data_IF_517090030994
#
_entry.id   IF_517090030994
#
_cell.length_a   1.000
_cell.length_b   1.000
_cell.length_c   1.000
_cell.angle_alpha   90.00
_cell.angle_beta   90.00
_cell.angle_gamma   90.00
#
_symmetry.space_group_name_H-M   'P 1'
#
loop_
_entity.id
_entity.type
_entity.pdbx_description
1 polymer ?
#
# COMPACT_ATOMS: atom_id res chain seq x y z
N UNK A 1 19.94 -11.37 5.76
CA UNK A 1 20.50 -12.39 6.71
C UNK A 1 21.72 -12.42 6.94
N UNK A 2 22.15 -12.35 8.19
CA UNK A 2 23.87 -12.43 8.19
C UNK A 2 23.72 -14.01 8.36
N UNK A 3 24.66 -14.60 7.66
CA UNK A 3 24.69 -16.28 7.99
C UNK A 3 24.63 -16.59 9.26
N UNK A 4 23.92 -17.53 9.78
CA UNK A 4 23.78 -18.16 10.74
C UNK A 4 22.59 -17.64 11.62
N UNK A 5 21.38 -16.51 11.34
CA UNK A 5 20.94 -16.31 11.81
C UNK A 5 19.59 -18.03 11.72
N UNK A 6 18.59 -17.87 12.88
CA UNK A 6 17.73 -18.30 13.09
C UNK A 6 16.40 -17.71 13.02
N UNK A 7 15.16 -17.97 12.41
CA UNK A 7 13.88 -17.57 12.24
C UNK A 7 13.25 -18.51 12.46
N UNK A 8 12.46 -18.02 13.63
CA UNK A 8 10.55 -18.44 13.55
C UNK A 8 9.54 -17.36 12.79
N UNK A 9 9.19 -17.86 12.28
CA UNK A 9 7.83 -17.33 11.45
C UNK A 9 6.87 -17.95 11.81
N UNK A 10 6.41 -16.94 12.70
CA UNK A 10 4.61 -17.18 13.23
C UNK A 10 3.61 -16.67 12.62
N UNK A 11 2.98 -17.65 12.16
CA UNK A 11 1.38 -17.21 10.66
C UNK A 11 0.32 -17.67 11.14
N UNK A 12 -0.49 -16.80 11.07
CA UNK A 12 -2.13 -17.62 10.90
C UNK A 12 -2.14 -18.79 10.09
N UNK A 13 -2.31 -19.67 10.45
CA UNK A 13 -2.62 -21.16 10.01
C UNK A 13 -4.26 -20.95 8.83
N UNK A 14 -4.07 -20.59 8.26
CA UNK A 14 -5.28 -20.29 7.18
C UNK A 14 -4.66 -20.67 5.41
N UNK A 15 -5.96 -21.14 4.71
CA UNK A 15 -5.96 -22.46 3.08
C UNK A 15 -4.85 -21.02 2.50
N UNK A 16 -5.37 -20.05 2.17
CA UNK A 16 -4.19 -19.39 1.45
C UNK A 16 -2.76 -18.88 1.36
N UNK A 17 -2.61 -19.08 3.28
CA UNK A 17 -1.54 -18.79 3.18
C UNK A 17 -0.46 -20.32 3.40
N UNK A 18 -1.12 -21.50 2.84
CA UNK A 18 -0.95 -23.12 3.05
C UNK A 18 0.78 -23.05 2.32
N UNK A 19 0.73 -22.41 0.76
CA UNK A 19 1.90 -22.68 -0.60
C UNK A 19 2.60 -21.96 0.19
N UNK A 20 2.88 -20.53 0.62
CA UNK A 20 3.56 -19.55 1.00
C UNK A 20 4.08 -20.54 2.17
N UNK A 21 3.38 -20.66 2.96
CA UNK A 21 4.43 -21.47 4.34
C UNK A 21 4.70 -22.47 3.98
N UNK A 22 5.04 -23.64 3.30
CA UNK A 22 5.40 -24.50 3.14
C UNK A 22 6.87 -23.91 2.25
N UNK A 23 6.24 -23.16 1.70
CA UNK A 23 7.65 -22.74 0.61
C UNK A 23 8.99 -22.14 1.73
N UNK A 24 8.80 -21.14 2.42
CA UNK A 24 9.02 -20.60 3.72
C UNK A 24 9.50 -21.79 4.76
N UNK A 25 9.04 -22.98 5.07
CA UNK A 25 9.57 -24.16 5.96
C UNK A 25 11.11 -24.68 5.03
N UNK A 26 10.91 -24.49 4.12
CA UNK A 26 11.98 -25.41 2.95
C UNK A 26 13.14 -24.45 3.34
N UNK A 27 13.28 -23.19 3.90
CA UNK A 27 14.32 -22.02 3.43
C UNK A 27 15.00 -22.54 4.95
N UNK A 28 16.49 -22.68 4.77
CA UNK A 28 17.46 -23.24 5.64
C UNK A 28 17.51 -22.02 7.30
N UNK A 29 17.05 -22.30 7.79
CA UNK A 29 17.67 -21.50 8.86
C UNK A 29 16.14 -20.52 9.75
N UNK A 30 15.14 -21.58 8.49
CA UNK A 30 13.54 -20.81 8.52
C UNK A 30 12.89 -22.07 9.73
N UNK A 31 11.97 -21.60 10.44
CA UNK A 31 10.96 -22.77 11.03
C UNK A 31 9.38 -22.07 10.89
N UNK A 32 8.29 -22.93 10.30
CA UNK A 32 7.49 -22.18 10.47
C UNK A 32 6.65 -22.23 11.67
N UNK A 33 6.06 -21.45 12.28
CA UNK A 33 4.90 -21.96 13.48
C UNK A 33 3.81 -21.87 13.15
N UNK A 34 2.95 -22.12 12.67
CA UNK A 34 1.22 -21.91 12.30
C UNK A 34 0.40 -21.77 13.69
N UNK A 35 -0.26 -20.73 13.72
CA UNK A 35 -1.36 -20.70 14.55
C UNK A 35 -2.92 -20.93 13.91
N UNK A 36 -3.34 -22.05 14.73
CA UNK A 36 -5.08 -22.17 14.30
C UNK A 36 -5.64 -21.74 14.88
N UNK A 37 -6.66 -20.65 14.16
CA UNK A 37 -7.74 -20.22 14.17
C UNK A 37 -8.92 -21.20 15.15
N UNK A 38 -9.47 -20.18 16.26
CA UNK A 38 -10.86 -20.55 16.52
C UNK A 38 -11.65 -20.45 16.27
N UNK A 39 -13.36 -21.03 16.32
CA UNK A 39 -14.34 -21.25 15.76
C UNK A 39 -14.85 -19.83 14.93
N UNK A 40 -14.36 -18.92 15.59
CA UNK A 40 -14.74 -17.48 14.86
C UNK A 40 -13.70 -16.92 13.71
N UNK A 41 -12.82 -18.11 13.45
CA UNK A 41 -11.54 -17.49 12.67
C UNK A 41 -10.79 -16.60 13.60
N UNK A 42 -10.69 -16.83 14.51
CA UNK A 42 -9.32 -15.60 15.46
C UNK A 42 -8.44 -16.65 15.84
N UNK A 43 -7.37 -16.77 15.27
CA UNK A 43 -5.59 -16.61 16.03
C UNK A 43 -5.39 -16.53 17.48
N UNK A 44 -6.12 -15.29 17.82
CA UNK A 44 -6.35 -14.20 18.90
C UNK A 44 -5.86 -15.01 20.08
N UNK A 45 -6.12 -16.27 20.87
CA UNK A 45 -6.15 -16.63 21.81
C UNK A 45 -4.92 -17.90 22.41
N UNK A 46 -4.76 -18.54 20.67
CA UNK A 46 -3.81 -19.45 20.42
C UNK A 46 -2.42 -18.52 20.57
N UNK A 47 -2.17 -17.62 19.77
CA UNK A 47 -1.29 -17.02 19.94
C UNK A 47 -0.50 -15.84 21.07
N UNK A 48 -1.72 -15.34 21.83
CA UNK A 48 -1.69 -14.79 23.27
C UNK A 48 -0.76 -16.00 24.03
N UNK A 49 -1.63 -17.07 24.06
CA UNK A 49 -1.21 -18.11 25.03
C UNK A 49 0.77 -18.72 24.42
N UNK A 50 1.20 -18.43 22.87
CA UNK A 50 2.37 -18.80 22.43
C UNK A 50 3.23 -17.75 23.08
N UNK A 51 2.84 -16.70 22.71
CA UNK A 51 3.31 -15.21 23.45
C UNK A 51 3.98 -14.84 24.97
N UNK A 52 3.15 -15.64 25.53
CA UNK A 52 3.28 -15.83 26.86
C UNK A 52 3.59 -16.82 27.66
N UNK A 53 3.74 -17.95 26.96
CA UNK A 53 4.74 -19.27 27.11
C UNK A 53 5.91 -19.23 27.90
N UNK A 54 7.02 -19.97 28.48
CA UNK A 54 8.02 -19.75 28.91
C UNK A 54 8.95 -20.24 28.36
N UNK A 55 9.06 -21.05 26.80
CA UNK A 55 9.68 -21.56 26.28
C UNK A 55 8.77 -21.41 25.03
N UNK A 56 9.63 -21.86 24.05
CA UNK A 56 9.13 -21.58 22.58
C UNK A 56 9.85 -20.91 21.55
N UNK A 57 9.52 -19.59 20.49
CA UNK A 57 9.88 -19.09 19.71
C UNK A 57 10.13 -17.40 20.54
N UNK A 58 9.11 -17.24 21.06
CA UNK A 58 9.14 -15.95 21.77
C UNK A 58 10.11 -15.75 22.90
N UNK A 59 10.27 -16.83 23.49
CA UNK A 59 11.32 -16.89 24.52
C UNK A 59 12.73 -17.28 24.20
N UNK A 60 13.00 -17.77 23.03
CA UNK A 60 14.61 -18.31 22.26
C UNK A 60 14.65 -16.75 21.65
N UNK A 61 13.77 -16.03 21.12
CA UNK A 61 14.15 -14.93 20.19
C UNK A 61 14.77 -13.85 21.08
N UNK A 62 16.03 -13.29 20.14
CA UNK A 62 17.00 -12.03 20.60
C UNK A 62 16.26 -10.84 19.89
N UNK A 63 15.31 -10.98 19.03
CA UNK A 63 14.59 -10.07 17.92
C UNK A 63 12.90 -10.48 17.71
N UNK A 64 12.89 -9.49 17.98
CA UNK A 64 10.43 -9.44 17.44
C UNK A 64 10.55 -8.72 16.11
N UNK A 65 9.85 -9.13 15.63
CA UNK A 65 9.38 -8.02 14.41
C UNK A 65 7.60 -8.66 14.40
N UNK A 66 7.54 -7.35 14.19
CA UNK A 66 5.51 -7.20 14.22
C UNK A 66 5.53 -7.14 12.46
N UNK A 67 4.83 -7.88 12.15
CA UNK A 67 4.94 -7.22 10.52
C UNK A 67 3.05 -6.80 9.90
N UNK A 68 2.41 -6.72 10.98
CA UNK A 68 1.26 -6.40 10.94
C UNK A 68 0.31 -5.84 11.79
N UNK A 69 -1.11 -5.05 11.95
CA UNK A 69 -1.82 -4.83 13.11
C UNK A 69 -2.23 -5.92 13.82
N UNK A 70 -2.43 -7.15 13.14
CA UNK A 70 -2.98 -8.43 14.53
C UNK A 70 -1.34 -8.89 15.24
N UNK A 71 -0.13 -8.83 14.57
CA UNK A 71 0.82 -9.16 15.07
C UNK A 71 1.27 -8.19 16.57
N UNK A 72 0.79 -7.03 16.38
CA UNK A 72 1.03 -5.96 17.27
C UNK A 72 1.07 -6.13 18.93
N UNK A 73 -0.12 -7.00 19.20
CA UNK A 73 -0.02 -7.14 20.72
C UNK A 73 0.25 -8.55 20.79
N UNK A 74 0.37 -9.39 20.16
CA UNK A 74 1.45 -10.70 20.27
C UNK A 74 2.69 -10.49 20.68
N UNK A 75 3.66 -9.66 20.02
CA UNK A 75 4.87 -9.69 19.87
C UNK A 75 5.21 -8.19 21.37
N UNK A 76 4.20 -7.68 22.03
CA UNK A 76 4.43 -6.38 23.04
C UNK A 76 3.87 -7.59 24.41
N UNK A 77 3.33 -8.85 24.05
CA UNK A 77 2.93 -9.68 25.05
C UNK A 77 4.15 -10.16 25.15
N UNK A 78 4.94 -10.87 24.58
CA UNK A 78 6.69 -10.95 25.02
C UNK A 78 7.53 -10.10 25.01
N UNK A 79 7.15 -8.99 24.34
CA UNK A 79 8.09 -7.75 24.85
C UNK A 79 8.08 -7.55 26.68
N UNK A 80 6.42 -7.44 26.73
CA UNK A 80 6.78 -7.18 28.13
C UNK A 80 6.80 -8.39 29.36
N UNK A 81 7.31 -9.78 28.99
CA UNK A 81 7.87 -11.16 29.49
C UNK A 81 9.09 -11.13 29.39
N UNK A 82 9.74 -10.25 28.02
CA UNK A 82 11.38 -10.15 28.22
C UNK A 82 11.68 -9.03 27.74
N UNK A 83 12.00 -8.04 29.08
CA UNK A 83 12.00 -6.82 28.91
C UNK A 83 13.34 -6.17 27.87
N UNK A 84 14.51 -7.37 27.83
CA UNK A 84 15.55 -7.55 27.20
C UNK A 84 15.68 -7.38 25.64
N UNK A 85 14.01 -8.26 25.32
CA UNK A 85 13.97 -8.58 23.63
C UNK A 85 13.82 -7.37 23.23
N UNK A 86 15.09 -6.89 22.04
CA UNK A 86 14.39 -6.25 20.70
C UNK A 86 13.39 -6.39 20.37
N UNK A 87 11.93 -5.38 20.27
CA UNK A 87 10.40 -5.22 19.48
C UNK A 87 11.18 -4.28 18.07
N UNK A 88 10.50 -4.65 16.72
CA UNK A 88 10.96 -3.67 15.48
C UNK A 88 9.70 -3.82 14.89
N UNK A 89 8.89 -2.77 14.19
CA UNK A 89 8.13 -3.11 13.18
C UNK A 89 8.47 -3.06 11.76
N UNK A 90 7.92 -3.62 10.83
CA UNK A 90 8.55 -4.01 9.31
C UNK A 90 7.98 -2.97 8.62
N UNK A 91 8.75 -2.54 7.61
CA UNK A 91 10.07 -2.67 7.41
C UNK A 91 10.63 -2.09 8.78
N UNK A 92 11.70 -2.24 9.14
CA UNK A 92 12.93 -2.02 10.54
C UNK A 92 14.05 -1.30 9.23
N UNK A 93 14.33 0.06 9.99
CA UNK A 93 15.40 1.00 9.79
C UNK A 93 16.41 1.50 10.46
N UNK A 94 17.40 1.85 10.43
CA UNK A 94 18.31 2.40 11.42
C UNK A 94 17.63 3.14 12.34
N UNK A 95 18.23 3.10 13.85
CA UNK A 95 17.78 4.20 14.30
C UNK A 95 17.93 5.17 14.57
N UNK A 96 17.99 6.49 13.37
CA UNK A 96 17.75 7.56 12.81
C UNK A 96 16.34 8.51 13.23
N UNK A 97 17.06 9.58 13.78
CA UNK A 97 16.10 10.86 13.98
C UNK A 97 15.62 11.22 12.45
N UNK A 98 14.50 11.46 12.41
CA UNK A 98 13.76 12.80 11.30
C UNK A 98 14.45 13.34 10.93
N UNK A 99 15.07 13.72 10.26
CA UNK A 99 16.10 15.38 9.81
C UNK A 99 15.35 16.59 8.91
N UNK A 100 15.24 17.44 9.05
CA UNK A 100 15.19 18.34 7.90
C UNK A 100 15.11 17.89 6.59
N UNK A 101 14.09 18.43 5.75
CA UNK A 101 14.09 17.97 4.34
C UNK A 101 13.81 19.41 3.24
N UNK A 102 14.18 19.78 2.22
CA UNK A 102 14.02 20.68 1.20
C UNK A 102 12.67 20.97 0.32
N UNK A 103 12.74 19.28 0.83
CA UNK A 103 10.75 18.72 -0.01
C UNK A 103 10.72 17.91 0.74
N UNK A 104 9.43 17.94 1.72
CA UNK A 104 8.50 16.54 2.33
C UNK A 104 7.07 15.87 1.45
N UNK A 105 7.36 14.73 1.32
CA UNK A 105 6.43 14.02 0.20
C UNK A 105 5.43 13.45 1.27
N UNK A 106 4.03 13.55 1.35
CA UNK A 106 3.52 13.15 1.96
C UNK A 106 2.13 11.96 1.58
N UNK A 107 2.05 10.67 2.19
CA UNK A 107 1.71 9.57 1.10
C UNK A 107 1.29 8.65 2.52
N UNK A 108 0.07 8.26 2.34
CA UNK A 108 -0.14 6.68 2.57
C UNK A 108 -0.24 5.48 1.75
N UNK A 109 0.49 5.57 0.54
CA UNK A 109 0.63 4.94 -0.65
C UNK A 109 2.38 5.07 -1.40
N UNK A 110 3.12 3.90 -0.74
CA UNK A 110 4.19 4.21 -0.97
C UNK A 110 5.13 2.53 -1.10
N UNK A 111 6.09 2.21 -1.76
CA UNK A 111 6.16 0.78 -1.71
C UNK A 111 7.03 0.52 -0.43
N UNK A 112 6.55 -0.48 -0.07
CA UNK A 112 6.74 -1.57 0.80
C UNK A 112 6.78 -3.09 0.99
N UNK A 113 7.75 -3.49 2.09
CA UNK A 113 7.65 -5.36 1.85
C UNK A 113 6.23 -5.98 1.84
N UNK A 114 5.32 -4.74 2.67
CA UNK A 114 4.02 -5.44 2.71
C UNK A 114 3.23 -5.02 1.48
N UNK A 115 3.01 -4.39 0.72
CA UNK A 115 2.71 -4.12 -0.59
C UNK A 115 4.05 -3.21 -1.93
N UNK A 116 4.54 -4.47 -2.36
CA UNK A 116 5.84 -3.57 -3.02
C UNK A 116 5.44 -2.96 -3.90
N UNK A 117 4.09 -2.92 -4.51
CA UNK A 117 3.21 -1.86 -5.89
C UNK A 117 2.77 -1.00 -5.15
N UNK A 118 2.43 -1.15 -3.76
CA UNK A 118 1.62 0.27 -3.34
C UNK A 118 2.34 1.88 -3.79
N UNK A 119 1.64 2.58 -4.61
CA UNK A 119 1.87 4.05 -4.56
C UNK A 119 3.32 4.16 -5.28
N UNK A 120 3.37 3.17 -6.52
CA UNK A 120 4.49 3.33 -7.41
C UNK A 120 4.04 4.90 -8.27
N UNK A 121 3.07 5.44 -8.70
CA UNK A 121 3.14 6.24 -9.23
C UNK A 121 3.48 8.00 -8.10
N UNK A 122 3.65 7.64 -6.54
CA UNK A 122 4.06 8.85 -5.68
C UNK A 122 5.51 8.64 -5.86
N UNK A 123 6.37 7.38 -5.63
CA UNK A 123 7.56 7.17 -6.20
C UNK A 123 8.16 7.98 -7.23
N UNK A 124 7.18 7.50 -8.41
CA UNK A 124 7.43 7.97 -10.18
C UNK A 124 7.42 9.86 -9.66
N UNK A 125 6.77 9.83 -9.06
CA UNK A 125 6.27 11.57 -9.30
C UNK A 125 7.13 12.53 -8.34
N UNK A 126 7.73 11.44 -6.75
CA UNK A 126 9.24 12.05 -6.32
C UNK A 126 10.19 12.19 -7.12
N UNK A 127 10.46 11.25 -8.00
CA UNK A 127 11.96 10.38 -8.77
C UNK A 127 11.53 11.94 -9.90
N UNK A 128 10.72 12.27 -10.57
CA UNK A 128 10.51 12.94 -11.67
C UNK A 128 10.58 14.55 -11.32
N UNK A 129 10.84 14.63 -9.80
CA UNK A 129 11.43 16.28 -9.38
C UNK A 129 12.30 15.90 -8.60
N UNK A 130 13.34 15.17 -8.27
CA UNK A 130 14.26 14.75 -7.22
C UNK A 130 15.39 15.67 -7.75
N UNK A 131 15.47 15.79 -8.67
CA UNK A 131 16.70 16.77 -9.22
C UNK A 131 16.80 18.14 -8.83
N UNK A 132 15.89 18.56 -8.27
CA UNK A 132 15.27 20.15 -7.78
C UNK A 132 15.17 20.25 -6.41
N UNK A 133 15.59 19.20 -5.73
CA UNK A 133 16.04 19.23 -4.44
C UNK A 133 16.99 18.51 -3.53
N UNK A 134 17.75 19.32 -3.16
CA UNK A 134 19.21 18.42 -1.94
C UNK A 134 18.09 17.30 -0.88
N UNK A 135 17.60 17.75 -0.46
CA UNK A 135 16.81 16.70 0.88
C UNK A 135 15.55 16.18 0.84
N UNK A 136 15.49 15.41 -0.05
CA UNK A 136 13.66 14.79 0.00
C UNK A 136 13.64 13.83 1.45
N UNK A 137 12.09 13.75 1.97
CA UNK A 137 11.65 13.33 3.14
C UNK A 137 9.98 12.30 1.91
N UNK A 138 10.29 11.39 2.02
CA UNK A 138 8.79 10.66 2.29
C UNK A 138 8.22 10.23 3.40
N UNK A 139 7.18 11.15 4.56
CA UNK A 139 6.51 10.65 5.28
C UNK A 139 5.80 9.97 4.61
N UNK A 140 5.82 8.21 4.82
CA UNK A 140 4.51 7.17 4.63
C UNK A 140 3.88 6.75 5.59
N UNK A 141 2.40 7.34 5.66
CA UNK A 141 2.02 6.67 6.95
C UNK A 141 1.26 5.37 6.61
N UNK A 142 1.65 4.29 6.51
CA UNK A 142 1.25 3.28 5.72
C UNK A 142 0.44 2.14 6.44
N UNK A 143 -0.92 2.07 6.06
CA UNK A 143 -2.19 1.92 6.44
C UNK A 143 -1.58 0.01 6.64
N UNK A 144 -2.07 -0.01 8.18
CA UNK A 144 -2.18 -1.71 8.66
C UNK A 144 -3.79 -2.00 8.72
N UNK A 145 -4.20 -1.93 7.80
CA UNK A 145 -5.80 -2.33 7.64
C UNK A 145 -6.09 -3.41 7.65
N UNK A 146 -7.02 -4.20 8.84
CA UNK A 146 -7.27 -5.40 8.87
C UNK A 146 -9.28 -5.46 9.44
N UNK A 147 -9.56 -6.45 9.34
CA UNK A 147 -10.84 -6.92 10.34
C UNK A 147 -10.38 -7.48 11.37
N UNK A 148 -10.85 -7.57 12.43
CA UNK A 148 -10.41 -8.44 13.68
C UNK A 148 -11.56 -8.41 14.47
N UNK A 149 -11.96 -9.96 15.12
CA UNK A 149 -12.86 -9.69 16.07
C UNK A 149 -13.24 -8.76 17.12
N UNK A 150 -13.71 -8.08 18.08
CA UNK A 150 -13.64 -7.19 18.98
C UNK A 150 -12.32 -7.53 20.04
N UNK A 151 -12.15 -7.97 20.93
CA UNK A 151 -10.62 -8.39 21.93
C UNK A 151 -9.32 -8.16 21.11
N UNK A 152 -9.26 -8.34 19.50
CA UNK A 152 -8.25 -8.43 18.87
C UNK A 152 -8.29 -6.98 18.92
N UNK A 153 -9.65 -6.41 18.09
CA UNK A 153 -9.58 -5.44 17.87
C UNK A 153 -8.74 -4.06 19.20
N UNK A 154 -9.66 -4.60 20.43
CA UNK A 154 -9.15 -3.37 21.38
C UNK A 154 -7.77 -3.93 21.60
N UNK A 155 -7.60 -4.99 21.87
CA UNK A 155 -5.62 -5.23 22.02
C UNK A 155 -4.90 -4.46 21.25
N UNK A 156 -5.05 -4.55 19.66
CA UNK A 156 -4.06 -3.50 18.49
C UNK A 156 -4.36 -2.33 18.56
N UNK A 157 -5.72 -1.98 19.84
CA UNK A 157 -5.36 -0.27 19.39
C UNK A 157 -4.89 -0.28 21.05
N UNK A 158 -4.99 -0.16 22.18
CA UNK A 158 -4.33 -0.44 23.36
C UNK A 158 -2.82 -0.32 22.97
N UNK A 159 -2.37 -1.42 22.21
CA UNK A 159 -0.74 -1.78 22.04
C UNK A 159 -0.44 -0.42 21.21
N UNK A 160 -1.31 0.11 20.24
CA UNK A 160 -0.91 1.42 19.14
C UNK A 160 -0.66 2.28 20.08
N UNK A 161 -1.89 2.48 20.44
CA UNK A 161 -1.57 3.95 21.96
C UNK A 161 -0.23 3.62 22.24
N UNK A 162 0.16 2.66 22.97
CA UNK A 162 1.50 2.78 23.75
C UNK A 162 2.38 2.91 23.03
N UNK A 163 2.75 2.13 21.99
CA UNK A 163 3.49 2.15 20.93
C UNK A 163 4.02 3.69 20.49
N UNK A 164 3.08 4.55 20.41
CA UNK A 164 3.26 5.68 19.98
C UNK A 164 3.43 6.54 21.29
N UNK A 165 2.92 6.11 22.53
CA UNK A 165 3.53 7.00 23.65
C UNK A 165 5.22 7.20 23.85
N UNK A 166 5.80 5.87 23.05
CA UNK A 166 7.10 5.78 23.11
C UNK A 166 7.74 6.04 21.83
N UNK A 167 7.13 6.75 20.62
CA UNK A 167 7.70 7.12 19.55
C UNK A 167 7.74 5.74 19.02
N UNK A 168 7.62 4.29 19.04
CA UNK A 168 8.22 3.19 18.63
C UNK A 168 7.27 2.79 17.37
N UNK A 169 6.70 3.97 16.78
CA UNK A 169 6.04 3.52 14.88
C UNK A 169 6.72 3.97 14.14
N UNK A 170 7.56 4.63 14.13
CA UNK A 170 8.38 5.51 13.23
C UNK A 170 9.36 4.80 12.68
N UNK A 171 9.84 4.86 11.87
CA UNK A 171 11.01 4.11 11.38
C UNK A 171 11.49 4.85 10.25
N UNK A 172 13.02 5.59 10.01
CA UNK A 172 13.81 6.13 9.00
C UNK A 172 14.34 4.84 8.18
N UNK A 173 14.20 4.88 6.88
CA UNK A 173 15.06 4.06 5.70
C UNK A 173 15.39 5.48 4.72
N UNK A 174 16.26 4.51 3.99
CA UNK A 174 16.78 4.91 2.80
C UNK A 174 16.04 4.87 1.54
N UNK A 175 16.16 5.15 0.67
CA UNK A 175 15.17 4.70 -0.69
C UNK A 175 16.35 5.49 -1.79
N UNK A 176 16.05 5.50 -3.05
CA UNK A 176 16.58 6.10 -4.56
C UNK A 176 16.34 7.59 -4.34
N UNK A 177 15.23 7.82 -4.22
CA UNK A 177 14.74 9.17 -3.78
C UNK A 177 15.06 10.05 -2.73
N UNK A 178 15.48 9.46 -1.55
CA UNK A 178 15.87 10.12 -0.27
C UNK A 178 16.01 9.79 0.68
N UNK A 179 15.11 10.06 1.93
CA UNK A 179 15.03 9.32 3.20
C UNK A 179 13.45 8.97 3.05
N UNK A 180 12.58 7.80 3.50
CA UNK A 180 11.80 7.50 3.95
C UNK A 180 11.75 6.86 5.36
N UNK A 181 10.29 8.02 5.90
CA UNK A 181 10.01 8.18 7.29
C UNK A 181 9.10 6.99 7.26
N UNK A 182 8.85 5.89 7.45
CA UNK A 182 7.69 4.88 7.45
C UNK A 182 6.78 5.04 9.10
N UNK A 183 5.80 4.96 9.24
CA UNK A 183 4.94 4.99 10.23
C UNK A 183 3.75 4.15 10.15
N UNK A 184 4.01 2.98 11.21
CA UNK A 184 3.15 2.07 10.94
C UNK A 184 1.34 2.98 11.01
N UNK A 185 0.35 2.77 10.29
CA UNK A 185 -1.11 3.13 10.97
C UNK A 185 -2.05 1.32 11.51
N UNK A 186 -1.63 1.22 12.17
CA UNK A 186 -2.90 0.20 12.69
C UNK A 186 -4.60 0.57 12.54
N UNK A 187 -4.76 -0.31 11.56
CA UNK A 187 -6.61 0.60 11.54
C UNK A 187 -7.91 -1.16 11.72
N UNK A 188 -8.07 -1.07 12.31
CA UNK A 188 -8.95 -2.41 12.80
C UNK A 188 -10.40 -1.60 12.34
N UNK A 189 -10.65 -2.15 11.63
CA UNK A 189 -12.04 -1.70 11.05
C UNK A 189 -12.08 -0.53 10.29
N UNK A 190 -12.62 -0.54 9.21
CA UNK A 190 -12.58 1.26 8.63
C UNK A 190 -13.54 1.99 9.02
N UNK A 191 -13.03 3.19 9.77
CA UNK A 191 -14.17 4.19 10.30
C UNK A 191 -14.03 5.54 8.75
N UNK A 192 -14.88 6.13 9.50
CA UNK A 192 -14.84 7.27 8.57
C UNK A 192 -13.95 7.91 7.89
N UNK A 193 -13.82 8.53 6.59
CA UNK A 193 -12.48 8.93 6.14
C UNK A 193 -11.78 10.23 7.13
N UNK A 194 -12.47 11.14 7.64
CA UNK A 194 -12.00 12.08 8.77
C UNK A 194 -11.05 11.11 9.80
N UNK A 195 -11.56 10.35 10.27
CA UNK A 195 -11.24 9.79 11.52
C UNK A 195 -9.69 8.55 11.61
N UNK A 196 -10.17 8.23 10.10
CA UNK A 196 -8.95 7.69 9.78
C UNK A 196 -7.85 8.17 9.40
N UNK A 197 -7.93 9.85 8.76
CA UNK A 197 -6.93 10.46 8.71
C UNK A 197 -6.17 11.22 9.66
N UNK A 198 -7.35 11.63 10.78
CA UNK A 198 -6.65 11.59 12.01
C UNK A 198 -5.93 10.97 12.84
N UNK A 199 -6.09 9.53 12.63
CA UNK A 199 -5.37 8.47 13.09
C UNK A 199 -4.14 8.40 11.91
N UNK A 200 -3.67 8.99 11.13
CA UNK A 200 -2.50 8.81 10.48
C UNK A 200 -1.58 10.06 10.85
N UNK A 201 -2.26 10.97 11.40
CA UNK A 201 -1.86 12.35 11.81
C UNK A 201 -1.22 12.23 13.03
N UNK A 202 -2.34 11.69 13.80
CA UNK A 202 -1.36 11.68 15.45
C UNK A 202 -0.22 10.35 15.53
N UNK A 203 -0.22 9.01 14.54
CA UNK A 203 0.54 8.55 14.41
C UNK A 203 1.93 9.25 13.47
N UNK A 204 1.93 10.12 13.13
CA UNK A 204 3.01 10.72 11.98
C UNK A 204 3.74 12.02 13.08
N UNK A 205 2.27 12.49 13.89
CA UNK A 205 3.15 13.41 14.80
C UNK A 205 3.80 13.09 15.96
N UNK A 206 3.51 11.28 15.95
CA UNK A 206 4.64 10.78 17.68
C UNK A 206 5.68 10.16 16.73
N UNK A 207 6.17 10.60 16.05
CA UNK A 207 7.48 9.91 14.64
C UNK A 207 7.91 11.04 14.54
N UNK A 208 7.54 12.29 14.51
CA UNK A 208 8.44 13.40 14.49
C UNK A 208 9.31 14.13 15.31
N UNK A 209 10.56 13.85 15.56
CA UNK A 209 10.69 15.04 16.88
C UNK A 209 10.25 16.47 17.24
N UNK A 210 9.78 17.24 16.47
CA UNK A 210 9.07 18.37 17.04
C UNK A 210 7.58 18.34 16.99
N UNK A 211 6.79 16.99 16.16
CA UNK A 211 5.44 17.11 16.14
C UNK A 211 5.17 17.41 14.82
N UNK A 212 6.24 18.11 14.35
CA UNK A 212 5.66 19.04 12.78
C UNK A 212 6.87 18.57 11.84
N UNK A 213 6.65 18.59 10.45
CA UNK A 213 7.48 18.48 9.50
C UNK A 213 7.83 19.67 8.87
N UNK A 214 8.99 19.69 8.97
CA UNK A 214 10.54 20.73 9.02
C UNK A 214 10.85 20.36 7.57
N UNK A 215 10.27 21.03 6.33
CA UNK A 215 10.25 21.12 5.46
C UNK A 215 9.81 23.14 4.54
N UNK A 216 10.30 23.39 3.25
CA UNK A 216 9.53 24.79 2.92
C UNK A 216 8.82 24.09 2.07
N UNK A 217 8.72 22.80 1.30
CA UNK A 217 7.68 22.65 0.26
C UNK A 217 7.34 21.10 1.01
N UNK A 218 6.13 21.27 0.83
CA UNK A 218 4.91 20.27 1.09
C UNK A 218 4.57 19.52 -0.40
N UNK A 219 4.94 17.96 -0.93
CA UNK A 219 4.24 17.67 -1.90
C UNK A 219 2.98 16.45 -1.49
N UNK A 220 1.94 16.54 -0.90
CA UNK A 220 1.00 15.83 -0.53
C UNK A 220 0.32 15.13 -1.38
N UNK A 221 0.00 13.44 -1.24
CA UNK A 221 -1.14 13.12 -2.69
C UNK A 221 -2.43 12.23 -1.86
N UNK A 222 -3.17 12.56 -1.99
CA UNK A 222 -4.43 12.09 -2.01
C UNK A 222 -4.95 13.32 -1.05
N UNK A 223 -5.98 14.08 -0.85
CA UNK A 223 -6.49 15.40 -0.20
C UNK A 223 -7.09 14.74 1.06
N UNK A 224 -7.76 13.75 1.19
CA UNK A 224 -8.08 12.96 2.89
C UNK A 224 -7.16 12.61 3.29
N UNK A 225 -5.85 11.88 3.13
CA UNK A 225 -4.82 11.85 3.03
C UNK A 225 -3.68 12.56 3.54
N UNK A 226 -2.35 12.21 2.59
CA UNK A 226 -1.48 13.17 2.44
C UNK A 226 -1.83 14.90 2.84
N UNK A 227 -3.03 15.49 1.94
CA UNK A 227 -3.62 16.76 2.16
C UNK A 227 -4.06 16.81 4.18
N UNK A 228 -4.61 16.26 4.39
CA UNK A 228 -4.96 16.43 6.02
C UNK A 228 -3.30 15.95 6.82
N UNK A 229 -2.62 15.62 6.26
CA UNK A 229 -1.38 15.49 6.95
C UNK A 229 -0.19 17.03 6.74
N UNK A 230 -0.55 17.64 5.50
CA UNK A 230 0.10 18.51 5.62
C UNK A 230 -0.55 19.60 6.46
N UNK A 231 -1.94 19.82 6.31
CA UNK A 231 -2.71 20.95 6.72
C UNK A 231 -2.94 20.85 8.86
N UNK A 232 -2.35 20.12 8.85
CA UNK A 232 -2.06 19.54 10.57
C UNK A 232 -0.62 19.91 10.73
N UNK A 233 0.50 19.29 9.92
CA UNK A 233 1.93 19.10 10.13
C UNK A 233 2.39 19.92 10.03
N UNK A 234 2.51 20.52 8.31
CA UNK A 234 3.26 21.09 7.66
C UNK A 234 3.39 22.57 8.43
N UNK A 235 4.51 23.14 8.54
CA UNK A 235 4.91 24.59 8.65
C UNK A 235 3.67 25.48 8.22
N UNK A 236 3.58 27.00 9.21
CA UNK A 236 2.66 27.28 8.57
C UNK A 236 3.13 28.22 7.34
N UNK A 237 4.52 28.36 6.81
CA UNK A 237 5.02 28.99 5.70
C UNK A 237 5.53 28.04 5.08
N UNK A 238 5.43 27.06 5.19
CA UNK A 238 4.97 25.97 4.14
C UNK A 238 4.46 25.98 2.26
N UNK A 239 4.85 26.08 1.28
CA UNK A 239 3.86 25.44 0.77
C UNK A 239 3.66 24.32 0.34
N UNK A 240 2.30 24.15 -0.35
CA UNK A 240 1.65 23.32 0.14
C UNK A 240 1.29 22.43 -1.25
N UNK A 241 1.81 21.82 -2.04
CA UNK A 241 1.14 21.23 -3.47
C UNK A 241 0.38 20.00 -2.92
N UNK A 242 -0.40 20.12 -3.62
CA UNK A 242 -1.68 18.33 -3.57
C UNK A 242 -1.94 17.70 -5.02
N UNK A 243 -1.39 16.41 -5.15
CA UNK A 243 -1.92 15.60 -6.00
C UNK A 243 -2.65 15.01 -5.81
N UNK A 244 -3.91 14.77 -6.31
CA UNK A 244 -5.07 14.12 -5.76
C UNK A 244 -5.24 12.74 -6.94
N UNK A 245 -5.57 11.61 -6.27
CA UNK A 245 -5.17 10.48 -7.07
C UNK A 245 -7.02 9.36 -6.72
N UNK A 246 -8.06 9.72 -5.77
CA UNK A 246 -8.63 9.59 -5.12
C UNK A 246 -9.77 9.07 -5.92
N UNK A 247 -10.20 8.34 -6.76
CA UNK A 247 -11.46 7.25 -7.31
C UNK A 247 -12.51 7.53 -6.56
N UNK A 248 -12.32 7.25 -5.36
CA UNK A 248 -13.43 7.17 -4.35
C UNK A 248 -13.91 8.79 -3.41
N UNK A 249 -13.22 10.04 -4.04
CA UNK A 249 -14.07 11.37 -3.70
C UNK A 249 -15.41 11.19 -3.26
N UNK A 250 -16.42 10.87 -4.11
CA UNK A 250 -17.98 10.99 -4.20
C UNK A 250 -17.89 10.31 -2.31
N UNK A 251 -17.27 9.14 -2.10
CA UNK A 251 -17.45 8.51 -0.82
C UNK A 251 -16.86 9.41 0.50
N UNK A 252 -16.23 10.29 0.10
CA UNK A 252 -15.45 11.02 0.72
C UNK A 252 -16.38 12.25 1.07
N UNK A 253 -16.86 13.06 0.07
CA UNK A 253 -17.86 13.83 0.14
C UNK A 253 -19.01 13.81 0.44
N UNK A 254 -19.19 12.56 0.30
CA UNK A 254 -20.36 11.77 1.17
C UNK A 254 -20.88 12.18 2.43
N UNK A 255 -19.65 12.06 3.15
CA UNK A 255 -19.04 12.25 4.57
C UNK A 255 -19.38 13.68 5.19
N UNK A 256 -20.27 14.15 5.63
CA UNK A 256 -20.13 15.57 5.86
C UNK A 256 -18.92 15.98 6.93
N UNK A 257 -17.67 15.43 7.99
CA UNK A 257 -16.72 15.71 8.51
C UNK A 257 -15.83 15.41 7.58
N UNK A 258 -15.72 14.75 6.69
CA UNK A 258 -14.53 13.95 5.72
C UNK A 258 -14.76 15.09 4.46
N UNK A 259 -16.16 15.59 3.93
CA UNK A 259 -16.02 16.99 3.44
C UNK A 259 -15.64 18.62 4.03
N UNK A 260 -16.43 18.52 4.90
CA UNK A 260 -15.44 19.74 5.71
C UNK A 260 -13.99 19.86 5.81
N UNK A 261 -13.38 18.93 6.07
CA UNK A 261 -11.62 18.63 6.29
C UNK A 261 -11.12 18.70 5.05
N UNK A 262 -12.01 18.28 3.62
CA UNK A 262 -11.36 18.00 2.77
C UNK A 262 -11.49 19.54 2.13
N UNK A 263 -12.46 20.40 2.62
CA UNK A 263 -12.47 22.19 2.14
C UNK A 263 -11.37 22.75 2.78
N UNK A 264 -10.55 22.28 4.25
CA UNK A 264 -9.96 22.57 4.89
C UNK A 264 -8.97 22.71 4.31
N UNK A 265 -8.26 21.76 3.60
CA UNK A 265 -7.16 20.48 3.27
C UNK A 265 -6.82 21.92 1.99
N UNK A 266 -8.06 21.82 1.04
CA UNK A 266 -7.61 22.61 -0.54
C UNK A 266 -7.90 24.05 0.30
N UNK A 267 -8.02 24.65 0.97
CA UNK A 267 -8.06 26.32 1.35
C UNK A 267 -6.20 26.27 1.77
N UNK A 268 -5.85 25.20 2.89
CA UNK A 268 -4.36 25.28 2.91
C UNK A 268 -3.64 25.19 1.70
N UNK A 269 -4.05 24.68 0.61
CA UNK A 269 -3.23 24.18 -0.44
C UNK A 269 -3.05 25.25 -1.62
N UNK A 270 -1.69 25.84 -1.50
CA UNK A 270 -1.14 26.72 -2.59
C UNK A 270 -1.72 26.22 -4.36
N UNK A 271 -1.34 25.15 -4.47
CA UNK A 271 -1.99 24.22 -5.75
C UNK A 271 -2.14 22.89 -5.80
N UNK A 272 -2.96 22.32 -6.96
CA UNK A 272 -4.00 21.20 -6.75
C UNK A 272 -3.73 21.15 -7.69
N UNK A 273 -3.38 19.32 -8.59
CA UNK A 273 -2.59 18.69 -9.31
C UNK A 273 -3.63 17.34 -9.36
N UNK A 274 -4.72 16.95 -10.37
CA UNK A 274 -5.59 16.32 -10.43
C UNK A 274 -5.08 14.96 -11.71
N UNK A 275 -4.78 13.76 -11.83
CA UNK A 275 -4.02 13.36 -12.47
C UNK A 275 -4.82 13.18 -13.35
N UNK A 276 -6.08 13.28 -13.81
CA UNK A 276 -7.31 13.52 -14.67
C UNK A 276 -8.13 14.21 -14.80
N UNK A 277 -8.51 14.63 -15.83
CA UNK A 277 -9.78 15.87 -16.16
C UNK A 277 -11.18 15.35 -14.66
N UNK A 278 -11.71 14.28 -14.96
CA UNK A 278 -12.51 13.50 -14.41
C UNK A 278 -12.25 13.89 -12.88
N UNK A 279 -11.30 13.47 -12.23
CA UNK A 279 -10.80 14.20 -10.72
C UNK A 279 -10.96 15.62 -10.79
N UNK A 280 -10.32 16.10 -11.74
CA UNK A 280 -10.63 17.88 -11.38
C UNK A 280 -12.07 18.42 -11.50
N UNK A 281 -12.86 17.62 -13.00
CA UNK A 281 -14.39 18.14 -13.10
C UNK A 281 -15.22 18.37 -11.60
N UNK A 282 -14.49 16.72 -10.91
CA UNK A 282 -15.03 16.29 -9.34
C UNK A 282 -14.91 17.18 -8.41
N UNK A 283 -13.56 17.96 -8.14
CA UNK A 283 -13.19 18.50 -7.38
C UNK A 283 -13.67 19.96 -7.37
N UNK A 284 -13.94 20.77 -8.68
CA UNK A 284 -14.01 21.89 -8.91
C UNK A 284 -15.94 21.87 -8.81
N UNK A 285 -16.38 20.93 -9.23
CA UNK A 285 -18.02 20.94 -9.59
C UNK A 285 -18.43 20.82 -8.12
N UNK A 286 -17.65 20.26 -6.99
CA UNK A 286 -17.58 20.23 -5.41
C UNK A 286 -17.40 21.46 -4.73
N UNK A 287 -16.32 22.06 -5.12
CA UNK A 287 -15.52 23.15 -4.72
C UNK A 287 -15.39 24.11 -5.63
N UNK A 288 -16.17 25.03 -6.42
CA UNK A 288 -15.78 25.69 -7.17
C UNK A 288 -15.05 27.03 -6.73
N UNK A 289 -15.31 27.29 -5.84
CA UNK A 289 -14.10 28.81 -5.02
C UNK A 289 -12.56 27.88 -5.17
N UNK A 290 -12.11 27.20 -4.98
CA UNK A 290 -10.94 27.11 -5.41
C UNK A 290 -10.60 26.39 -7.24
N UNK A 291 -11.33 26.53 -7.94
CA UNK A 291 -11.31 26.11 -9.29
C UNK A 291 -9.45 26.89 -9.64
N UNK A 292 -9.29 28.12 -9.39
CA UNK A 292 -7.97 28.79 -10.21
C UNK A 292 -7.56 28.14 -9.89
N UNK A 293 -6.64 27.31 -8.74
CA UNK A 293 -5.28 26.53 -8.18
C UNK A 293 -5.63 24.54 -8.54
N UNK A 294 -6.79 24.46 -9.44
CA UNK A 294 -7.18 22.87 -9.62
C UNK A 294 -6.78 22.91 -11.13
N UNK A 295 -5.31 22.23 -11.03
CA UNK A 295 -4.98 21.63 -12.36
C UNK A 295 -5.07 20.37 -12.96
N UNK A 296 -4.83 19.95 -13.64
CA UNK A 296 -4.38 18.25 -14.69
C UNK A 296 -3.08 18.51 -14.76
N UNK A 297 -2.57 17.33 -14.31
CA UNK A 297 -1.25 16.97 -14.65
C UNK A 297 -0.98 15.39 -14.21
N UNK A 298 -0.91 14.82 -15.34
CA UNK A 298 -1.02 13.04 -15.05
C UNK A 298 0.28 12.68 -14.55
N UNK A 299 -0.29 11.14 -14.41
CA UNK A 299 1.17 10.75 -13.67
C UNK A 299 2.49 10.27 -14.57
N UNK A 300 3.72 10.60 -14.03
CA UNK A 300 4.51 10.74 -14.82
C UNK A 300 4.77 9.30 -15.15
N UNK A 301 5.77 8.66 -16.10
CA UNK A 301 5.70 7.59 -16.52
C UNK A 301 7.59 7.59 -16.80
N UNK A 302 8.48 6.62 -16.09
CA UNK A 302 9.53 6.42 -16.38
C UNK A 302 9.66 5.83 -17.77
N UNK A 303 10.20 6.82 -18.78
CA UNK A 303 10.78 6.45 -20.24
C UNK A 303 11.57 5.74 -20.42
N UNK A 304 12.87 5.37 -19.48
CA UNK A 304 14.16 4.60 -19.19
C UNK A 304 13.19 2.80 -19.38
N UNK A 305 12.55 3.00 -18.06
CA UNK A 305 11.92 1.48 -18.11
C UNK A 305 10.53 0.78 -19.20
N UNK A 306 10.06 2.34 -20.05
CA UNK A 306 9.01 1.73 -20.97
C UNK A 306 9.42 2.25 -22.07
N UNK A 307 10.65 2.09 -22.87
CA UNK A 307 10.98 2.03 -23.96
C UNK A 307 10.06 1.40 -24.95
N UNK A 308 9.73 2.17 -26.14
CA UNK A 308 9.35 1.35 -27.41
C UNK A 308 10.06 -0.27 -27.84
N UNK A 309 9.09 -1.18 -27.72
CA UNK A 309 9.42 -2.23 -28.16
C UNK A 309 9.61 -3.14 -29.58
N UNK A 310 10.10 -3.98 -29.78
CA UNK A 310 9.92 -4.58 -31.27
C UNK A 310 8.63 -4.19 -31.98
N UNK A 311 8.91 -3.96 -33.09
CA UNK A 311 7.69 -4.03 -34.37
C UNK A 311 6.62 -5.17 -33.42
N UNK A 312 5.38 -4.81 -33.66
CA UNK A 312 4.06 -5.43 -32.98
C UNK A 312 3.96 -6.38 -34.30
N UNK A 313 3.12 -7.60 -33.81
CA UNK A 313 2.55 -8.40 -35.40
C UNK A 313 1.15 -7.70 -35.67
N UNK A 314 1.24 -7.39 -37.06
CA UNK A 314 0.26 -7.09 -37.73
C UNK A 314 -1.60 -7.40 -37.23
N UNK A 315 -1.24 -8.55 -36.73
CA UNK A 315 -2.38 -9.48 -36.69
C UNK A 315 -3.00 -9.20 -35.14
N UNK A 316 -2.00 -8.12 -34.53
CA UNK A 316 -2.79 -7.84 -32.66
C UNK A 316 -3.08 -9.60 -31.77
N UNK A 317 -2.74 -10.41 -32.10
CA UNK A 317 -3.69 -11.60 -31.86
C UNK A 317 -2.75 -11.83 -29.75
N UNK A 318 -1.87 -11.19 -29.47
CA UNK A 318 -1.42 -11.41 -28.22
C UNK A 318 -1.88 -10.29 -27.52
N UNK A 319 -3.04 -10.55 -26.68
CA UNK A 319 -3.65 -9.61 -25.81
C UNK A 319 -2.77 -9.86 -24.12
N UNK A 320 -3.09 -8.23 -23.91
CA UNK A 320 -2.13 -8.14 -22.22
C UNK A 320 -3.46 -7.38 -21.49
N UNK A 321 -3.62 -7.54 -20.16
CA UNK A 321 -4.04 -6.97 -19.07
C UNK A 321 -2.99 -6.70 -18.39
N UNK A 322 -3.02 -5.82 -17.55
CA UNK A 322 -1.84 -5.90 -16.34
C UNK A 322 -2.72 -4.54 -15.42
N UNK A 323 -2.92 -4.88 -13.99
CA UNK A 323 -3.59 -4.40 -13.28
C UNK A 323 -4.66 -5.58 -12.14
N UNK A 324 -4.97 -4.99 -11.16
CA UNK A 324 -5.86 -5.02 -10.20
C UNK A 324 -7.09 -6.26 -10.77
N UNK A 325 -7.80 -7.49 -10.53
CA UNK A 325 -8.14 -8.18 -10.62
C UNK A 325 -9.20 -8.21 -10.08
N UNK A 326 -10.33 -6.76 -10.41
CA UNK A 326 -11.30 -6.82 -9.55
C UNK A 326 -12.49 -6.03 -10.39
N UNK A 327 -13.76 -5.95 -10.13
CA UNK A 327 -15.18 -5.70 -10.97
C UNK A 327 -14.90 -4.71 -11.47
N UNK A 328 -14.16 -2.95 -10.83
CA UNK A 328 -14.26 -2.12 -11.30
C UNK A 328 -13.07 -1.86 -13.00
N UNK A 329 -12.22 -2.99 -12.76
CA UNK A 329 -11.10 -2.98 -13.76
C UNK A 329 -11.55 -4.02 -15.27
N UNK A 330 -13.04 -4.13 -15.24
CA UNK A 330 -13.73 -4.84 -16.29
C UNK A 330 -12.89 -5.85 -16.90
N UNK A 331 -12.21 -6.85 -15.77
CA UNK A 331 -11.89 -7.93 -16.40
C UNK A 331 -12.50 -8.97 -16.71
N UNK A 332 -13.55 -9.12 -16.39
CA UNK A 332 -15.06 -10.15 -16.83
C UNK A 332 -15.51 -9.81 -18.22
N UNK A 333 -15.66 -8.81 -18.42
CA UNK A 333 -15.68 -8.16 -19.45
C UNK A 333 -14.78 -7.88 -20.97
N UNK A 334 -13.56 -7.80 -20.24
CA UNK A 334 -12.62 -8.23 -21.20
C UNK A 334 -12.18 -9.58 -21.30
N UNK A 335 -12.90 -10.84 -20.30
CA UNK A 335 -12.53 -12.32 -20.56
C UNK A 335 -13.96 -12.89 -21.65
N UNK A 336 -14.84 -12.13 -21.33
CA UNK A 336 -15.90 -12.82 -22.81
C UNK A 336 -15.71 -11.81 -24.07
N UNK A 337 -15.49 -10.53 -24.20
CA UNK A 337 -14.75 -10.01 -25.19
C UNK A 337 -13.81 -11.04 -25.85
N UNK A 338 -12.54 -11.50 -25.02
CA UNK A 338 -11.61 -11.96 -26.04
C UNK A 338 -12.55 -13.88 -26.62
N UNK A 339 -13.71 -13.97 -25.66
CA UNK A 339 -13.75 -15.28 -26.08
C UNK A 339 -14.39 -15.12 -27.56
N UNK A 340 -15.37 -14.16 -27.25
CA UNK A 340 -15.98 -13.80 -28.97
C UNK A 340 -14.87 -13.66 -30.43
N UNK A 341 -13.67 -13.40 -29.74
CA UNK A 341 -12.13 -13.15 -31.00
C UNK A 341 -11.54 -14.37 -31.02
N UNK A 342 -11.26 -15.29 -29.55
CA UNK A 342 -11.12 -16.57 -30.03
C UNK A 342 -11.60 -17.54 -30.33
N UNK A 343 -13.22 -17.33 -30.76
CA UNK A 343 -13.67 -18.29 -31.58
C UNK A 343 -13.62 -17.88 -32.83
N UNK A 344 -12.65 -17.05 -33.16
CA UNK A 344 -12.76 -16.74 -35.06
C UNK A 344 -11.29 -16.41 -35.37
N UNK A 345 -10.68 -16.57 -34.16
CA UNK A 345 -9.18 -16.34 -34.33
C UNK A 345 -8.38 -17.62 -33.34
N UNK A 346 -8.37 -18.66 -33.80
CA UNK A 346 -7.73 -20.16 -32.77
C UNK A 346 -6.23 -19.19 -32.37
N UNK A 347 -5.25 -18.86 -32.67
CA UNK A 347 -4.27 -18.30 -32.40
C UNK A 347 -4.10 -16.89 -31.28
N UNK A 348 -5.69 -16.54 -31.30
CA UNK A 348 -5.38 -15.29 -29.63
C UNK A 348 -5.15 -15.84 -28.43
N UNK A 349 -4.25 -15.04 -27.90
CA UNK A 349 -4.22 -15.63 -26.64
C UNK A 349 -4.25 -14.43 -25.80
N UNK A 350 -5.24 -14.08 -24.37
CA UNK A 350 -5.05 -13.48 -23.49
C UNK A 350 -4.77 -13.61 -22.17
N UNK A 351 -3.20 -12.52 -21.58
CA UNK A 351 -2.68 -12.66 -20.54
C UNK A 351 -3.27 -12.00 -19.48
N UNK A 352 -3.90 -12.33 -18.58
CA UNK A 352 -3.55 -11.18 -17.64
C UNK A 352 -3.10 -11.57 -16.24
N UNK A 353 -2.72 -9.78 -15.88
CA UNK A 353 -1.41 -10.31 -14.86
C UNK A 353 -1.79 -9.39 -13.78
N UNK A 354 -1.86 -9.77 -12.72
CA UNK A 354 -2.79 -9.22 -11.16
C UNK A 354 -2.54 -10.11 -10.09
N UNK A 355 -3.42 -9.54 -9.14
CA UNK A 355 -4.47 -10.49 -8.10
C UNK A 355 -6.03 -9.48 -7.83
N UNK A 356 -6.56 -10.34 -7.45
CA UNK A 356 -7.52 -9.65 -6.69
C UNK A 356 -8.91 -10.47 -7.05
N UNK A 357 -10.22 -10.09 -6.16
CA UNK A 357 -11.16 -11.29 -6.22
C UNK A 357 -11.92 -12.02 -7.17
N UNK A 358 -11.54 -11.37 -8.14
CA UNK A 358 -12.03 -11.61 -9.89
C UNK A 358 -11.38 -13.16 -10.40
N UNK A 359 -10.06 -13.81 -9.51
CA UNK A 359 -9.24 -14.49 -9.73
C UNK A 359 -10.04 -16.10 -10.03
N UNK A 360 -10.62 -16.43 -8.98
CA UNK A 360 -11.57 -17.74 -9.14
C UNK A 360 -12.58 -17.51 -10.04
N UNK A 361 -12.96 -16.86 -10.36
CA UNK A 361 -14.03 -16.37 -11.30
C UNK A 361 -13.68 -16.23 -12.63
N UNK A 362 -12.57 -15.61 -12.93
CA UNK A 362 -11.98 -15.40 -13.79
C UNK A 362 -11.55 -17.11 -14.51
N UNK A 363 -10.84 -17.96 -14.07
CA UNK A 363 -10.59 -18.81 -14.27
C UNK A 363 -11.95 -19.94 -14.23
N UNK A 364 -12.78 -19.94 -13.74
CA UNK A 364 -13.78 -20.62 -13.72
C UNK A 364 -14.77 -20.20 -14.91
N UNK A 365 -14.90 -19.10 -15.73
CA UNK A 365 -15.53 -18.67 -16.54
C UNK A 365 -14.53 -19.40 -17.99
N UNK A 366 -12.96 -18.74 -17.48
CA UNK A 366 -12.73 -19.51 -18.94
C UNK A 366 -12.82 -20.99 -19.29
N UNK A 367 -12.67 -21.34 -18.19
CA UNK A 367 -12.85 -23.39 -18.79
C UNK A 367 -14.31 -23.46 -18.88
N UNK A 368 -15.14 -23.05 -18.36
CA UNK A 368 -16.60 -23.05 -19.11
C UNK A 368 -16.69 -22.80 -20.66
N UNK A 369 -15.62 -21.47 -20.89
CA UNK A 369 -15.89 -21.05 -22.88
C UNK A 369 -14.62 -21.51 -23.09
N UNK A 370 -14.10 -22.57 -22.38
CA UNK A 370 -13.19 -23.26 -23.45
C UNK A 370 -11.98 -22.82 -24.17
N UNK A 371 -11.27 -22.11 -23.14
CA UNK A 371 -10.43 -21.15 -23.41
C UNK A 371 -9.08 -22.11 -23.67
N UNK A 372 -9.08 -22.74 -22.41
CA UNK A 372 -7.66 -23.58 -22.54
C UNK A 372 -6.38 -22.76 -22.92
N UNK A 373 -5.05 -23.10 -22.99
CA UNK A 373 -3.70 -22.18 -23.31
C UNK A 373 -3.98 -21.05 -23.55
N UNK A 374 -5.03 -20.53 -23.99
CA UNK A 374 -5.41 -19.53 -25.10
C UNK A 374 -5.98 -18.41 -23.95
N UNK A 375 -5.76 -19.01 -22.48
CA UNK A 375 -6.27 -17.57 -21.75
C UNK A 375 -5.40 -17.98 -20.49
N UNK A 376 -4.14 -16.81 -19.78
CA UNK A 376 -3.35 -16.98 -18.86
C UNK A 376 -3.46 -16.32 -17.87
N UNK A 377 -3.91 -16.60 -16.52
CA UNK A 377 -3.98 -15.74 -15.47
C UNK A 377 -2.41 -16.04 -14.46
N UNK A 378 -1.09 -14.79 -14.38
CA UNK A 378 -0.37 -14.77 -13.95
C UNK A 378 -0.44 -14.16 -12.81
N UNK A 379 0.55 -14.58 -11.53
CA UNK A 379 0.76 -13.68 -10.53
C UNK A 379 1.01 -12.21 -10.56
N UNK A 380 1.29 -11.08 -9.67
CA UNK A 380 1.75 -9.66 -9.79
C UNK A 380 2.73 -9.57 -9.99
N UNK A 381 3.22 -9.01 -11.27
CA UNK A 381 4.88 -8.90 -11.43
C UNK A 381 5.89 -7.67 -10.62
N UNK A 382 7.36 -7.55 -10.55
CA UNK A 382 7.97 -6.49 -10.26
C UNK A 382 7.74 -5.43 -11.61
N UNK A 383 7.14 -4.08 -10.92
CA UNK A 383 7.03 -3.12 -12.41
C UNK A 383 8.62 -3.22 -13.24
N UNK A 384 9.79 -3.32 -12.86
CA UNK A 384 10.39 -3.58 -13.97
C UNK A 384 10.49 -5.01 -15.16
N UNK A 385 9.48 -5.70 -14.78
CA UNK A 385 9.08 -6.77 -15.91
C UNK A 385 7.72 -6.47 -16.69
N UNK A 386 7.42 -5.40 -16.01
CA UNK A 386 5.71 -4.82 -16.92
C UNK A 386 6.13 -4.04 -18.90
N UNK A 387 7.35 -3.89 -18.60
CA UNK A 387 7.96 -3.36 -20.43
C UNK A 387 8.45 -4.49 -20.76
N UNK A 388 9.03 -5.64 -20.32
CA UNK A 388 9.44 -6.71 -21.39
C UNK A 388 8.36 -7.70 -21.43
N UNK A 389 6.95 -7.71 -20.39
CA UNK A 389 5.95 -8.57 -20.82
C UNK A 389 5.18 -7.41 -21.80
N UNK A 390 5.15 -6.59 -21.66
CA UNK A 390 4.10 -5.17 -22.89
C UNK A 390 5.02 -5.92 -24.26
N UNK A 391 6.45 -6.14 -24.19
CA UNK A 391 7.27 -5.98 -25.45
C UNK A 391 6.74 -7.73 -26.00
N UNK A 392 6.29 -8.50 -25.36
CA UNK A 392 5.89 -9.91 -25.77
C UNK A 392 4.44 -9.91 -26.02
N UNK A 393 3.82 -9.09 -26.04
CA UNK A 393 2.17 -8.98 -26.19
C UNK A 393 2.47 -7.61 -27.42
N UNK A 394 0.93 -7.80 -28.23
CA UNK A 394 0.59 -7.19 -29.27
C UNK A 394 -0.25 -5.99 -28.67
N UNK A 395 -1.19 -5.86 -27.84
CA UNK A 395 -1.87 -4.84 -27.32
C UNK A 395 -2.47 -5.31 -26.07
N UNK A 396 -2.38 -4.18 -25.54
CA UNK A 396 -2.57 -3.67 -24.05
C UNK A 396 -4.10 -2.90 -24.06
N UNK A 397 -5.05 -4.19 -23.13
CA UNK A 397 -6.40 -3.55 -22.89
C UNK A 397 -7.00 -3.28 -21.56
N UNK A 398 -7.62 -2.38 -21.24
CA UNK A 398 -7.85 -1.81 -20.27
C UNK A 398 -9.69 -1.39 -20.28
N UNK A 399 -10.34 -2.36 -19.85
CA UNK A 399 -11.93 -2.39 -19.93
C UNK A 399 -12.72 -2.00 -18.61
N UNK A 400 -11.70 -0.93 -18.01
CA UNK A 400 -11.93 -0.06 -16.87
C UNK A 400 -13.27 0.76 -16.82
N UNK A 401 -14.33 0.28 -15.91
CA UNK A 401 -15.85 0.85 -15.97
C UNK A 401 -15.65 2.19 -14.82
N UNK A 402 -16.17 3.12 -15.12
CA UNK A 402 -15.83 4.05 -14.35
C UNK A 402 -17.12 4.69 -13.33
#
# INVERSE_FOLDING_TARGET
MSEGSAVSLVALDAPEWHETLAEFDQLDGVRVIRVAPDKAGSAWPSAKKLAAAKGGPFAEADLLIAGDAQALPVAWIARRRRPDIELRLEPHGANRSVEPADLAVLTPWYPSPNNPYAGAFVQAATQAVSGDFERISVFHTEDWSGAAPAPLGDAVRVTTERLRDHGALGHVLDSAEGTVVRVAVPLIRRKNYASWAESQVKALRSALPTGRIEAPVVHAHAGIYGGVLALRLARPDARVVLTEHATFLTKVFAQEKALKLYGEVLERADAVMCVGSALRDRLVGRFPQYAEKIGVVPNPVDLDRFSPGPDRSPEMLRWLFVGRLIEQKGVQELLEGFALVAEKEPRATLTMVGHGLCEEALRARAAELGLGDRFRLLPPVAPEAVGPLMHKHDLLVHASKT
#
